data_IF_290516143872
#
_entry.id   IF_290516143872
#
_cell.length_a   1.000
_cell.length_b   1.000
_cell.length_c   1.000
_cell.angle_alpha   90.00
_cell.angle_beta   90.00
_cell.angle_gamma   90.00
#
_symmetry.space_group_name_H-M   'P 1'
#
loop_
_entity.id
_entity.type
_entity.pdbx_description
1 polymer ?
#
# COMPACT_ATOMS: atom_id res chain seq x y z
N UNK A 1 -52.03 60.90 15.91
CA UNK A 1 -51.21 60.39 15.18
C UNK A 1 -49.93 61.20 15.77
N UNK A 2 -48.71 60.99 16.23
CA UNK A 2 -47.80 61.20 17.27
C UNK A 2 -48.51 60.25 18.12
N UNK A 3 -47.60 59.42 19.39
CA UNK A 3 -46.30 59.62 19.55
C UNK A 3 -45.75 58.26 20.13
N UNK A 4 -44.37 57.83 20.26
CA UNK A 4 -43.48 56.94 20.71
C UNK A 4 -42.82 57.34 21.22
N UNK A 5 -42.80 57.66 22.32
CA UNK A 5 -40.71 58.39 23.01
C UNK A 5 -39.88 57.17 23.11
N UNK A 6 -38.89 56.91 23.10
CA UNK A 6 -37.19 56.40 22.95
C UNK A 6 -37.08 56.53 24.54
N UNK A 7 -36.53 55.01 25.06
CA UNK A 7 -35.27 55.38 25.76
C UNK A 7 -34.78 53.96 25.53
N UNK A 8 -33.41 53.89 24.57
CA UNK A 8 -32.29 53.97 24.66
C UNK A 8 -31.44 53.52 25.87
N UNK A 9 -30.68 52.99 26.40
CA UNK A 9 -29.55 51.90 27.15
C UNK A 9 -29.52 51.10 27.00
N UNK A 10 -28.31 50.01 26.84
CA UNK A 10 -26.74 50.09 27.00
C UNK A 10 -26.54 48.69 26.79
N UNK A 11 -25.03 47.82 26.14
CA UNK A 11 -24.50 47.50 26.69
C UNK A 11 -24.54 45.68 26.63
N UNK A 12 -23.41 45.29 25.40
CA UNK A 12 -23.08 44.10 26.03
C UNK A 12 -22.75 43.05 26.72
N UNK A 13 -23.53 42.06 25.73
CA UNK A 13 -23.41 40.65 26.65
C UNK A 13 -22.92 39.57 25.03
N UNK A 14 -21.95 40.11 23.78
CA UNK A 14 -21.56 38.91 23.89
C UNK A 14 -20.22 38.42 23.94
N UNK A 15 -19.86 37.02 24.15
CA UNK A 15 -18.68 37.20 24.11
C UNK A 15 -18.65 36.48 25.77
N UNK A 16 -19.28 35.54 26.19
CA UNK A 16 -18.42 34.46 27.30
C UNK A 16 -19.57 33.19 27.23
N UNK A 17 -19.29 32.56 25.83
CA UNK A 17 -20.19 31.34 25.86
C UNK A 17 -18.93 30.39 24.71
N UNK A 18 -18.09 30.98 23.79
CA UNK A 18 -17.66 30.06 22.62
C UNK A 18 -16.07 29.91 23.40
N UNK A 19 -15.70 29.84 24.20
CA UNK A 19 -14.07 30.40 24.70
C UNK A 19 -13.53 29.04 25.74
N UNK A 20 -15.09 28.19 26.18
CA UNK A 20 -14.52 27.22 26.78
C UNK A 20 -14.39 26.21 26.49
N UNK A 21 -14.52 25.63 25.26
CA UNK A 21 -14.60 24.22 24.78
C UNK A 21 -13.27 23.94 23.78
N UNK A 22 -12.09 25.04 24.19
CA UNK A 22 -10.80 24.63 23.38
C UNK A 22 -9.56 24.40 24.60
N UNK A 23 -10.02 23.58 25.54
CA UNK A 23 -8.57 23.83 26.50
C UNK A 23 -8.71 22.16 27.53
N UNK A 24 -9.69 22.01 27.22
CA UNK A 24 -9.55 20.58 28.25
C UNK A 24 -9.62 19.10 27.16
N UNK A 25 -8.09 18.66 27.24
CA UNK A 25 -7.85 17.76 26.75
C UNK A 25 -8.93 16.31 26.73
N UNK A 26 -9.23 16.23 25.68
CA UNK A 26 -10.01 14.88 25.52
C UNK A 26 -9.14 13.80 26.24
N UNK A 27 -9.71 13.00 27.28
CA UNK A 27 -9.05 11.85 27.22
C UNK A 27 -9.23 10.71 26.29
N UNK A 28 -8.65 10.88 25.05
CA UNK A 28 -8.51 9.67 24.05
C UNK A 28 -8.05 8.69 24.72
N UNK A 29 -9.20 7.49 24.81
CA UNK A 29 -8.40 6.03 25.24
C UNK A 29 -8.16 5.55 24.33
N UNK A 30 -7.11 5.61 24.35
CA UNK A 30 -5.98 4.28 23.48
C UNK A 30 -7.06 2.57 23.32
N UNK A 31 -7.61 2.47 22.03
CA UNK A 31 -8.04 1.24 22.21
C UNK A 31 -6.95 0.46 22.76
N UNK A 32 -7.36 -1.03 23.54
CA UNK A 32 -6.56 -1.34 24.23
C UNK A 32 -7.31 -2.89 24.13
N UNK A 33 -6.32 -3.42 23.36
CA UNK A 33 -6.51 -4.93 22.74
C UNK A 33 -5.92 -5.51 23.61
N UNK A 34 -6.82 -6.23 24.75
CA UNK A 34 -6.82 -7.41 25.68
C UNK A 34 -7.13 -8.66 25.36
N UNK A 35 -5.95 -9.74 25.01
CA UNK A 35 -6.43 -11.09 24.80
C UNK A 35 -6.07 -11.99 25.84
N UNK A 36 -7.16 -12.28 26.22
CA UNK A 36 -7.45 -13.45 27.00
C UNK A 36 -7.05 -15.45 26.27
N UNK A 37 -6.63 -16.09 27.02
CA UNK A 37 -6.44 -17.68 26.71
C UNK A 37 -6.92 -18.48 27.88
N UNK A 38 -7.05 -19.44 27.36
CA UNK A 38 -7.63 -20.59 28.00
C UNK A 38 -7.03 -21.80 27.87
N UNK A 39 -6.15 -22.83 28.51
CA UNK A 39 -5.13 -23.91 27.65
C UNK A 39 -6.58 -25.30 28.96
N UNK A 40 -7.29 -25.34 27.77
CA UNK A 40 -8.25 -26.70 28.75
C UNK A 40 -9.30 -26.07 29.82
N UNK A 41 -9.71 -24.91 30.17
CA UNK A 41 -10.21 -24.27 31.32
C UNK A 41 -9.31 -23.97 32.36
N UNK A 42 -7.93 -24.28 32.43
CA UNK A 42 -7.02 -23.54 33.21
C UNK A 42 -6.61 -22.66 32.73
N UNK A 43 -7.02 -21.06 33.77
CA UNK A 43 -6.54 -20.20 33.68
C UNK A 43 -5.29 -19.52 34.24
N UNK A 44 -4.78 -20.43 35.23
CA UNK A 44 -3.35 -20.44 36.16
C UNK A 44 -2.45 -20.89 35.17
N UNK A 45 -2.41 -21.82 34.18
CA UNK A 45 -1.32 -22.55 33.66
C UNK A 45 -0.41 -21.11 32.64
N UNK A 46 -1.03 -20.08 32.45
CA UNK A 46 -0.82 -18.90 31.80
C UNK A 46 -0.16 -17.61 32.87
N UNK A 47 0.12 -18.50 34.35
CA UNK A 47 0.66 -17.89 35.24
C UNK A 47 2.26 -17.79 35.78
N UNK A 48 2.99 -17.91 34.71
CA UNK A 48 4.33 -17.37 34.21
C UNK A 48 5.09 -17.77 33.24
N UNK A 49 4.20 -17.61 32.04
CA UNK A 49 4.58 -17.50 30.78
C UNK A 49 3.59 -17.65 29.41
N UNK A 50 3.68 -16.67 29.46
CA UNK A 50 2.71 -16.19 27.78
C UNK A 50 3.51 -15.37 27.44
N UNK A 51 5.02 -14.84 27.23
CA UNK A 51 5.37 -14.03 25.79
C UNK A 51 4.80 -14.33 24.70
N UNK A 52 3.66 -13.50 24.43
CA UNK A 52 2.80 -13.90 22.97
C UNK A 52 3.28 -13.10 22.04
N UNK A 53 4.41 -13.93 21.43
CA UNK A 53 5.51 -12.99 20.35
C UNK A 53 4.19 -13.70 18.83
N UNK A 54 3.79 -12.30 18.67
CA UNK A 54 3.50 -12.34 17.32
C UNK A 54 4.83 -11.62 16.40
N UNK A 55 5.27 -12.75 15.83
CA UNK A 55 6.25 -12.98 14.45
C UNK A 55 5.41 -11.84 13.24
N UNK A 56 5.36 -10.64 13.79
CA UNK A 56 4.91 -9.91 12.22
C UNK A 56 5.51 -10.23 10.84
N UNK A 57 5.98 -10.65 10.26
CA UNK A 57 6.77 -10.47 8.87
C UNK A 57 6.43 -9.51 8.51
N UNK A 58 7.81 -8.59 8.62
CA UNK A 58 7.81 -7.49 7.60
C UNK A 58 8.50 -7.63 6.33
N UNK A 59 7.14 -7.71 5.28
CA UNK A 59 7.34 -7.61 4.18
C UNK A 59 7.63 -6.16 3.80
N UNK A 60 8.34 -6.07 3.16
CA UNK A 60 8.97 -4.64 2.53
C UNK A 60 8.38 -4.64 0.45
N UNK A 61 7.34 -3.27 0.21
CA UNK A 61 7.29 -2.93 -0.61
C UNK A 61 8.17 -1.99 -1.11
N UNK A 62 8.85 -2.54 -2.60
CA UNK A 62 9.87 -1.35 -3.03
C UNK A 62 9.28 -1.40 -4.28
N UNK A 63 9.17 0.10 -4.77
CA UNK A 63 8.65 0.52 -6.22
C UNK A 63 10.00 1.25 -6.94
N UNK A 64 10.12 1.06 -7.91
CA UNK A 64 11.44 1.22 -9.39
C UNK A 64 10.91 1.84 -10.04
N UNK A 65 11.33 2.38 -11.18
CA UNK A 65 11.34 3.07 -12.37
C UNK A 65 12.52 2.57 -13.40
N UNK A 66 12.17 2.03 -14.45
CA UNK A 66 12.89 2.10 -15.57
C UNK A 66 12.63 2.77 -16.98
N UNK A 67 13.46 2.82 -17.78
CA UNK A 67 13.04 3.26 -19.22
C UNK A 67 13.15 2.36 -20.10
N UNK A 68 12.32 2.57 -21.00
CA UNK A 68 11.87 1.13 -21.97
C UNK A 68 13.06 0.14 -22.10
N UNK A 69 14.02 0.34 -22.13
CA UNK A 69 15.61 0.09 -22.49
C UNK A 69 15.99 -0.82 -21.58
N UNK A 70 15.36 -0.45 -20.30
CA UNK A 70 15.98 -1.40 -19.07
C UNK A 70 16.69 -0.68 -17.84
N UNK A 71 17.00 0.87 -18.44
CA UNK A 71 17.90 1.72 -17.66
C UNK A 71 17.54 2.35 -16.17
N UNK A 72 17.85 2.00 -15.04
CA UNK A 72 17.05 2.26 -13.95
C UNK A 72 16.97 3.77 -14.42
N UNK A 73 15.72 4.63 -13.30
CA UNK A 73 16.07 6.21 -13.61
C UNK A 73 15.85 6.38 -11.96
N UNK A 74 16.16 7.09 -11.71
CA UNK A 74 16.78 8.32 -10.00
C UNK A 74 15.28 8.92 -10.47
N UNK A 75 15.39 8.61 -8.57
CA UNK A 75 14.30 9.29 -8.14
C UNK A 75 14.03 10.97 -8.12
N UNK A 76 13.03 11.78 -8.71
CA UNK A 76 13.21 13.45 -9.31
C UNK A 76 13.51 13.55 -10.71
N UNK A 77 14.24 12.22 -11.49
CA UNK A 77 14.37 12.40 -12.91
C UNK A 77 13.28 12.87 -13.90
N UNK A 78 13.42 14.08 -14.77
CA UNK A 78 12.90 14.95 -15.52
C UNK A 78 12.69 14.20 -16.42
N UNK A 79 11.30 13.66 -16.96
CA UNK A 79 11.35 13.07 -18.09
C UNK A 79 9.96 13.35 -19.35
N UNK A 80 10.78 13.47 -20.79
CA UNK A 80 9.62 14.26 -21.83
C UNK A 80 8.10 13.46 -21.30
N UNK A 81 6.96 14.32 -22.00
CA UNK A 81 5.98 13.82 -22.32
C UNK A 81 5.93 12.61 -23.44
N UNK A 82 4.99 11.86 -23.46
CA UNK A 82 4.94 10.51 -23.99
C UNK A 82 6.34 9.49 -23.79
N UNK A 83 7.06 9.88 -22.75
CA UNK A 83 7.90 8.92 -22.33
C UNK A 83 7.50 7.77 -21.77
N UNK A 84 7.79 5.77 -22.63
CA UNK A 84 7.33 5.21 -22.12
C UNK A 84 8.39 4.43 -20.24
N UNK A 85 7.62 4.61 -18.97
CA UNK A 85 8.13 4.18 -18.08
C UNK A 85 7.93 2.94 -17.83
N UNK A 86 8.91 2.16 -17.58
CA UNK A 86 8.05 0.42 -17.10
C UNK A 86 8.53 0.85 -15.13
N UNK A 87 7.39 0.53 -14.45
CA UNK A 87 7.20 0.49 -13.09
C UNK A 87 7.45 -0.98 -12.79
N UNK A 88 8.69 -1.23 -12.09
CA UNK A 88 9.03 -2.52 -11.26
C UNK A 88 8.07 -2.31 -9.94
N UNK A 89 7.20 -2.76 -9.10
CA UNK A 89 6.62 -3.26 -8.05
C UNK A 89 7.20 -4.81 -7.24
N UNK A 90 7.77 -4.64 -6.08
CA UNK A 90 8.22 -5.76 -5.88
C UNK A 90 7.92 -5.94 -4.42
N UNK A 91 7.68 -7.47 -3.87
CA UNK A 91 8.20 -7.62 -2.35
C UNK A 91 8.77 -8.56 -2.11
N UNK A 92 9.58 -8.42 -1.23
CA UNK A 92 10.92 -9.59 -0.99
C UNK A 92 10.51 -9.97 0.36
N UNK A 93 9.85 -11.26 0.29
CA UNK A 93 9.82 -12.14 1.31
C UNK A 93 11.04 -13.09 1.55
N UNK A 94 11.47 -12.25 2.86
CA UNK A 94 13.01 -12.86 3.87
C UNK A 94 12.28 -13.70 4.50
N UNK A 95 11.11 -14.70 4.80
CA UNK A 95 10.85 -15.24 5.62
C UNK A 95 10.74 -16.93 5.30
N UNK A 96 10.87 -17.87 6.14
CA UNK A 96 11.10 -19.61 5.59
C UNK A 96 9.44 -19.64 5.61
N UNK A 97 8.60 -18.88 5.93
CA UNK A 97 6.73 -19.01 4.93
C UNK A 97 6.09 -18.11 3.92
N UNK A 98 5.34 -18.93 3.79
CA UNK A 98 5.21 -18.50 2.05
C UNK A 98 3.90 -16.88 2.87
N UNK A 99 3.84 -16.26 1.95
CA UNK A 99 2.73 -15.12 1.99
C UNK A 99 1.79 -15.30 1.29
N UNK A 100 0.48 -15.56 1.86
CA UNK A 100 -0.74 -16.35 0.98
C UNK A 100 -1.89 -14.93 0.61
N UNK A 101 -2.11 -14.87 -0.29
CA UNK A 101 -3.10 -13.48 -0.64
C UNK A 101 -2.39 -12.35 -0.12
N UNK A 102 -1.38 -12.36 -1.15
CA UNK A 102 -0.44 -11.30 -1.27
C UNK A 102 -1.82 -10.16 -1.95
N UNK A 103 -2.10 -8.68 -1.86
CA UNK A 103 -3.02 -7.53 -2.37
C UNK A 103 -2.18 -6.66 -2.43
N UNK A 104 -1.94 -6.25 -3.80
CA UNK A 104 -1.20 -4.79 -3.56
C UNK A 104 -2.04 -4.07 -4.69
N UNK A 105 -1.83 -2.63 -4.12
CA UNK A 105 -2.44 -1.73 -4.93
C UNK A 105 -1.50 -0.67 -5.93
N UNK A 106 -1.31 -0.20 -6.88
CA UNK A 106 -0.09 1.26 -7.61
C UNK A 106 -1.31 2.04 -7.90
N UNK A 107 -1.64 3.12 -7.70
CA UNK A 107 -2.54 4.43 -7.35
C UNK A 107 -1.53 5.03 -8.85
N UNK A 108 -1.65 4.98 -9.80
CA UNK A 108 -0.80 6.23 -10.80
C UNK A 108 -1.59 7.61 -10.42
N UNK A 109 -0.63 8.32 -10.76
CA UNK A 109 -1.36 9.57 -10.87
C UNK A 109 -1.50 10.35 -11.99
N UNK A 110 -1.84 11.56 -12.18
CA UNK A 110 -2.92 12.28 -13.26
C UNK A 110 -2.14 12.05 -14.34
N UNK A 111 -0.18 12.58 -14.14
CA UNK A 111 0.59 12.58 -14.91
C UNK A 111 0.98 11.30 -15.96
N UNK A 112 0.39 9.93 -15.71
CA UNK A 112 0.87 8.39 -16.46
C UNK A 112 -0.48 7.96 -16.46
N UNK A 113 -0.52 7.44 -17.74
CA UNK A 113 -1.31 6.65 -18.51
C UNK A 113 -0.92 4.99 -18.70
N UNK A 114 -1.65 4.24 -17.95
CA UNK A 114 -0.94 3.08 -18.17
C UNK A 114 -0.92 2.54 -19.52
N UNK A 115 -0.17 1.47 -19.99
CA UNK A 115 -0.03 0.95 -21.41
C UNK A 115 -0.49 -1.17 -21.01
N UNK A 116 -2.06 -0.94 -21.72
CA UNK A 116 -3.00 -2.43 -21.55
C UNK A 116 -2.17 -3.23 -22.19
N UNK A 117 -2.04 -4.59 -21.67
CA UNK A 117 -1.40 -5.77 -21.95
C UNK A 117 -0.18 -5.59 -21.78
N UNK A 118 0.85 -4.76 -21.12
CA UNK A 118 1.74 -4.69 -20.55
C UNK A 118 2.17 -5.25 -18.85
N UNK A 119 1.32 -5.71 -17.86
CA UNK A 119 1.36 -6.07 -16.70
C UNK A 119 2.02 -7.67 -17.06
N UNK A 120 2.97 -7.80 -15.75
CA UNK A 120 3.63 -8.84 -15.88
C UNK A 120 4.18 -9.45 -14.33
N UNK A 121 4.35 -10.38 -14.02
CA UNK A 121 4.07 -11.19 -12.97
C UNK A 121 5.43 -12.27 -12.64
N UNK A 122 6.29 -12.24 -11.61
CA UNK A 122 6.79 -13.20 -11.19
C UNK A 122 6.94 -13.50 -9.73
N UNK A 123 7.24 -15.00 -9.47
CA UNK A 123 7.46 -14.79 -8.10
C UNK A 123 8.57 -16.41 -7.84
N UNK A 124 9.40 -16.27 -8.71
CA UNK A 124 10.52 -17.21 -8.64
C UNK A 124 12.18 -16.90 -8.40
N UNK A 125 12.27 -15.30 -8.65
CA UNK A 125 13.43 -14.93 -8.15
C UNK A 125 13.79 -15.13 -6.43
N UNK A 126 14.62 -15.65 -6.02
CA UNK A 126 14.99 -16.01 -4.86
C UNK A 126 14.89 -14.79 -4.02
N UNK A 127 14.88 -14.58 -2.58
CA UNK A 127 14.93 -13.15 -1.96
C UNK A 127 16.42 -12.33 -1.79
N UNK A 128 16.41 -11.55 -1.05
CA UNK A 128 17.54 -10.40 -1.63
C UNK A 128 18.33 -10.50 -0.21
N UNK A 129 19.61 -10.95 -0.74
CA UNK A 129 20.76 -11.86 0.69
C UNK A 129 20.85 -10.72 1.83
N UNK A 130 20.88 -9.90 1.69
CA UNK A 130 20.78 -9.00 3.27
C UNK A 130 19.10 -8.39 2.98
N UNK A 131 18.32 -8.99 2.93
CA UNK A 131 16.65 -8.79 3.63
C UNK A 131 16.13 -6.91 2.63
N UNK A 132 17.29 -6.47 2.28
CA UNK A 132 17.11 -5.39 1.54
C UNK A 132 17.89 -5.32 0.06
N UNK A 133 17.91 -5.33 -1.21
CA UNK A 133 17.89 -5.82 -2.50
C UNK A 133 19.01 -4.51 -2.85
N UNK A 134 20.07 -5.29 -3.69
CA UNK A 134 20.92 -4.53 -3.85
C UNK A 134 20.31 -4.18 -5.43
N UNK A 135 21.27 -2.81 -6.00
CA UNK A 135 20.90 -2.48 -7.26
C UNK A 135 21.09 -3.68 -8.37
N UNK A 136 22.33 -4.54 -8.14
CA UNK A 136 21.99 -5.81 -8.77
C UNK A 136 21.18 -6.93 -8.93
N UNK A 137 20.78 -7.24 -7.65
CA UNK A 137 19.66 -8.13 -7.41
C UNK A 137 18.31 -7.29 -8.05
N UNK A 138 17.67 -6.10 -7.96
CA UNK A 138 17.20 -4.92 -8.05
C UNK A 138 16.88 -5.68 -9.85
N UNK A 139 18.05 -5.03 -10.55
CA UNK A 139 18.15 -5.69 -11.81
C UNK A 139 18.01 -6.91 -12.58
N UNK A 140 17.98 -7.96 -11.60
CA UNK A 140 17.62 -9.36 -12.08
C UNK A 140 16.59 -9.56 -11.77
N UNK A 141 15.85 -9.20 -10.82
CA UNK A 141 14.38 -8.87 -10.80
C UNK A 141 13.45 -8.61 -11.47
N UNK A 142 14.22 -7.38 -12.26
CA UNK A 142 13.73 -6.63 -13.53
C UNK A 142 13.57 -7.95 -14.43
N UNK A 143 14.89 -8.18 -14.91
CA UNK A 143 14.80 -8.79 -15.72
C UNK A 143 14.26 -10.23 -15.98
N UNK A 144 14.10 -10.50 -15.21
CA UNK A 144 13.26 -12.08 -14.82
C UNK A 144 11.70 -11.61 -15.00
N UNK A 145 11.38 -10.79 -14.29
CA UNK A 145 9.77 -10.33 -14.56
C UNK A 145 9.36 -9.80 -16.16
N UNK A 146 10.67 -8.87 -16.23
CA UNK A 146 10.01 -8.98 -18.00
C UNK A 146 10.53 -9.76 -19.35
N UNK A 147 11.16 -10.68 -18.53
CA UNK A 147 11.10 -11.76 -19.56
C UNK A 147 9.38 -12.89 -19.67
N UNK A 148 8.80 -12.61 -18.42
CA UNK A 148 7.58 -13.24 -17.91
C UNK A 148 6.95 -12.55 -19.65
N UNK A 149 5.45 -13.84 -19.80
CA UNK A 149 4.18 -13.26 -20.69
C UNK A 149 3.85 -11.89 -19.84
N UNK A 150 3.09 -11.16 -21.08
CA UNK A 150 1.93 -10.33 -20.51
C UNK A 150 1.04 -11.06 -20.31
N UNK A 151 0.36 -10.50 -19.03
CA UNK A 151 -1.29 -10.95 -17.99
C UNK A 151 -2.37 -10.44 -19.31
N UNK A 152 -3.60 -10.70 -18.73
CA UNK A 152 -4.75 -10.06 -20.21
C UNK A 152 -5.24 -8.67 -19.51
N UNK A 153 -4.80 -7.99 -18.49
CA UNK A 153 -4.88 -7.28 -17.54
C UNK A 153 -6.46 -7.45 -16.48
N UNK A 154 -7.42 -8.70 -17.63
CA UNK A 154 -8.48 -8.81 -16.90
C UNK A 154 -8.85 -9.37 -15.62
N UNK A 155 -10.16 -9.03 -15.07
CA UNK A 155 -10.56 -9.42 -13.95
C UNK A 155 -11.58 -10.62 -13.91
N UNK A 156 -10.38 -11.35 -14.32
CA UNK A 156 -11.37 -12.77 -14.60
C UNK A 156 -10.24 -13.98 -14.37
N UNK A 157 -9.83 -14.16 -12.73
CA UNK A 157 -8.85 -14.82 -12.47
C UNK A 157 -7.26 -14.78 -12.81
N UNK A 158 -7.37 -13.69 -13.63
CA UNK A 158 -5.60 -12.90 -13.95
C UNK A 158 -5.05 -12.45 -12.63
N UNK A 159 -3.86 -12.84 -12.26
CA UNK A 159 -3.23 -12.28 -10.88
C UNK A 159 -3.03 -10.95 -10.81
N UNK A 160 -2.76 -10.13 -11.91
CA UNK A 160 -3.41 -8.58 -11.84
C UNK A 160 -4.17 -8.08 -13.24
N UNK A 161 -4.70 -6.99 -12.39
CA UNK A 161 -5.84 -6.53 -13.62
C UNK A 161 -5.50 -4.80 -13.66
N UNK A 162 -6.27 -4.71 -14.73
CA UNK A 162 -6.08 -2.82 -14.88
C UNK A 162 -7.28 -2.51 -15.78
N UNK A 163 -8.67 -1.96 -14.48
CA UNK A 163 -9.58 -1.44 -15.47
C UNK A 163 -9.48 0.04 -16.30
N UNK A 164 -9.68 0.50 -17.63
CA UNK A 164 -9.96 2.01 -18.13
C UNK A 164 -10.27 2.13 -17.11
N UNK A 165 -9.91 3.92 -17.17
CA UNK A 165 -10.40 4.80 -16.79
C UNK A 165 -10.24 4.71 -14.86
N UNK A 166 -10.02 3.48 -14.37
CA UNK A 166 -9.49 3.64 -13.22
C UNK A 166 -8.17 3.78 -13.18
N UNK A 167 -7.33 4.67 -12.00
CA UNK A 167 -5.74 4.92 -12.12
C UNK A 167 -5.35 4.32 -11.13
N UNK A 168 -5.61 3.34 -11.60
CA UNK A 168 -4.60 1.62 -10.79
C UNK A 168 -4.45 0.59 -11.05
N UNK A 169 -3.62 -0.43 -10.73
CA UNK A 169 -3.11 -1.62 -11.17
C UNK A 169 -3.01 -2.43 -9.98
N UNK A 170 -3.84 -3.40 -10.13
CA UNK A 170 -4.20 -3.97 -8.75
C UNK A 170 -3.69 -5.76 -9.07
N UNK A 171 -3.35 -6.13 -7.57
CA UNK A 171 -2.78 -7.94 -7.95
C UNK A 171 -3.75 -7.76 -6.59
N UNK A 172 -3.95 -9.54 -6.61
CA UNK A 172 -4.32 -10.41 -5.54
C UNK A 172 -6.11 -9.75 -5.64
N UNK A 173 -6.83 -10.75 -4.75
CA UNK A 173 -8.12 -11.38 -4.88
C UNK A 173 -8.98 -9.79 -3.70
N UNK A 174 -8.30 -9.47 -2.89
CA UNK A 174 -8.92 -8.31 -1.88
C UNK A 174 -9.71 -7.68 -2.42
N UNK A 175 -9.65 -6.44 -3.23
CA UNK A 175 -10.45 -5.37 -3.40
C UNK A 175 -10.86 -5.92 -4.73
N UNK A 176 -10.68 -6.97 -5.52
CA UNK A 176 -10.95 -7.14 -7.23
C UNK A 176 -10.83 -8.77 -7.34
N UNK A 177 -11.88 -9.10 -8.40
CA UNK A 177 -11.79 -10.86 -7.86
C UNK A 177 -10.72 -11.24 -8.94
N UNK A 178 -9.43 -10.79 -8.49
CA UNK A 178 -8.40 -11.07 -9.10
C UNK A 178 -8.04 -12.72 -8.66
N UNK A 179 -6.93 -13.50 -9.49
CA UNK A 179 -6.54 -14.31 -8.73
C UNK A 179 -5.94 -14.58 -7.06
N UNK A 180 -5.75 -15.23 -6.27
CA UNK A 180 -5.20 -14.87 -5.19
C UNK A 180 -3.50 -15.20 -4.98
N UNK A 181 -2.94 -14.60 -4.65
CA UNK A 181 -1.35 -14.26 -5.22
C UNK A 181 -0.47 -15.39 -3.68
N UNK A 182 0.34 -15.92 -4.26
CA UNK A 182 1.03 -16.70 -3.18
C UNK A 182 2.54 -16.22 -3.19
N UNK A 183 3.14 -15.92 -2.68
CA UNK A 183 4.75 -15.10 -2.12
C UNK A 183 5.37 -16.78 -2.09
N UNK A 184 6.20 -17.75 -2.63
CA UNK A 184 6.56 -18.49 -1.70
C UNK A 184 7.71 -18.12 -0.73
N UNK A 185 8.37 -19.10 0.35
CA UNK A 185 9.00 -18.42 1.23
C UNK A 185 10.21 -18.55 0.47
N UNK A 186 11.42 -17.69 1.12
CA UNK A 186 12.31 -17.11 0.92
C UNK A 186 12.36 -16.70 -0.79
N UNK A 187 11.13 -15.88 -1.28
CA UNK A 187 11.27 -15.30 -2.84
C UNK A 187 10.45 -14.34 -2.73
N UNK A 188 11.29 -13.46 -4.03
CA UNK A 188 10.73 -12.23 -4.20
C UNK A 188 9.39 -12.10 -5.34
N UNK A 189 8.28 -12.02 -4.82
CA UNK A 189 7.04 -11.17 -5.84
C UNK A 189 7.13 -10.01 -6.55
N UNK A 190 6.97 -10.12 -7.52
CA UNK A 190 7.59 -8.61 -8.90
C UNK A 190 6.48 -9.03 -9.84
N UNK A 191 6.17 -7.40 -9.71
CA UNK A 191 4.76 -6.79 -10.85
C UNK A 191 5.81 -5.83 -11.60
N UNK A 192 6.00 -5.87 -13.22
CA UNK A 192 6.28 -4.85 -13.92
C UNK A 192 5.13 -4.33 -14.97
N UNK A 193 4.67 -3.23 -15.32
CA UNK A 193 4.23 -2.79 -16.20
C UNK A 193 4.46 -1.21 -16.53
N UNK A 194 3.97 -0.99 -17.28
CA UNK A 194 4.27 -0.22 -18.42
C UNK A 194 3.57 1.29 -18.47
N UNK A 195 4.08 2.33 -18.08
CA UNK A 195 3.13 3.94 -18.12
C UNK A 195 3.37 4.75 -19.30
N UNK A 196 2.73 5.39 -20.05
CA UNK A 196 3.15 6.57 -20.70
C UNK A 196 2.91 8.25 -20.12
N UNK A 197 3.83 8.98 -19.94
CA UNK A 197 4.50 10.24 -19.67
C UNK A 197 2.78 11.18 -20.21
N UNK A 198 2.16 11.75 -19.93
CA UNK A 198 0.55 12.60 -20.40
C UNK A 198 1.15 13.85 -20.53
#
# INVERSE_FOLDING_TARGET
MRIQVSQFVSSVRALIVTLALVLFPVLVQAADNQGTGDVAGDIAALAPSNVFQLNATQLALVKRAFLANGTALTSGATLPRGTLVKFLVYVNNTTGIAVTDLSVRDSLVAGFGYQVGTARVDTAVANCASGTCTPVEESAIYAAVNAQAAGTDGVDADPVSYTPGVTSVDVGDQRIANAAMTVPANRVWALLFTARIQ
#
